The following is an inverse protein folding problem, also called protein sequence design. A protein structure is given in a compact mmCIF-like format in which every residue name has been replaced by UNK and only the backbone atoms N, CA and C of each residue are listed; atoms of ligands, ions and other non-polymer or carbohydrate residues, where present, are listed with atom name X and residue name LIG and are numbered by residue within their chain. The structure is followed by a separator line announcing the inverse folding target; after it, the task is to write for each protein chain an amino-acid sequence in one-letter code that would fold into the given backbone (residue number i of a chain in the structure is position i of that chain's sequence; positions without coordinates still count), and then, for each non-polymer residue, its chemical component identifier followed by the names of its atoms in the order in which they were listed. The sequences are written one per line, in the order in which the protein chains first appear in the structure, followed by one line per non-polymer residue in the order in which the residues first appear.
data_IF_824935241243
#
_entry.id   IF_824935241243
#
_cell.length_a   1.000
_cell.length_b   1.000
_cell.length_c   1.000
_cell.angle_alpha   90.00
_cell.angle_beta   90.00
_cell.angle_gamma   90.00
#
_symmetry.space_group_name_H-M   'P 1'
#
loop_
_entity.id
_entity.type
_entity.pdbx_description
1 polymer ?
#
# COMPACT_ATOMS: atom_id res chain seq x y z
N UNK A 1 -9.95 -1.18 -2.23
CA UNK A 1 -10.35 0.13 -1.97
C UNK A 1 -11.36 0.46 -2.91
N UNK A 2 -12.54 1.20 -2.68
CA UNK A 2 -13.53 1.85 -3.24
C UNK A 2 -12.87 3.10 -3.55
N UNK A 3 -11.95 3.65 -4.86
CA UNK A 3 -11.36 4.81 -4.74
C UNK A 3 -12.32 6.30 -4.47
N UNK A 4 -13.60 6.73 -6.08
CA UNK A 4 -14.25 7.33 -5.64
C UNK A 4 -15.25 7.50 -4.12
N UNK A 5 -15.34 6.49 -3.70
CA UNK A 5 -15.82 6.55 -2.50
C UNK A 5 -15.00 6.95 -1.26
N UNK A 6 -13.59 6.88 -1.74
CA UNK A 6 -12.13 7.37 -0.85
C UNK A 6 -12.84 6.21 0.58
N UNK A 7 -12.90 5.13 0.11
CA UNK A 7 -13.38 4.64 1.52
C UNK A 7 -13.12 2.71 0.94
N UNK A 8 -12.71 1.97 1.93
CA UNK A 8 -12.30 0.60 2.00
C UNK A 8 -12.70 -0.58 3.19
N UNK A 9 -12.88 0.41 4.25
CA UNK A 9 -13.54 -0.34 5.77
C UNK A 9 -14.46 -1.09 5.45
N UNK A 10 -15.38 -0.54 4.98
CA UNK A 10 -16.34 -1.82 4.67
C UNK A 10 -16.95 -3.14 3.97
N UNK A 11 -15.63 -3.20 2.89
CA UNK A 11 -15.04 -3.97 2.18
C UNK A 11 -13.72 -5.19 2.55
N UNK A 12 -13.28 -4.57 3.73
CA UNK A 12 -12.55 -4.93 4.40
C UNK A 12 -13.49 -5.42 5.56
N UNK A 13 -14.27 -5.35 6.23
CA UNK A 13 -14.99 -5.80 7.31
C UNK A 13 -16.07 -7.08 6.43
N UNK A 14 -16.44 -6.49 5.60
CA UNK A 14 -16.99 -8.03 4.79
C UNK A 14 -16.34 -9.30 4.60
N UNK A 15 -15.19 -9.03 4.29
CA UNK A 15 -14.32 -9.86 3.42
C UNK A 15 -13.78 -10.40 4.50
N UNK A 16 -13.58 -10.06 5.95
CA UNK A 16 -13.38 -10.42 7.01
C UNK A 16 -14.07 -11.96 7.45
N UNK A 17 -15.60 -11.00 7.65
CA UNK A 17 -16.89 -11.97 7.52
C UNK A 17 -16.01 -13.30 6.77
N UNK A 18 -16.85 -13.29 5.61
CA UNK A 18 -16.46 -13.87 4.44
C UNK A 18 -15.48 -14.72 4.44
N UNK A 19 -14.66 -14.82 5.12
CA UNK A 19 -12.80 -15.26 5.93
C UNK A 19 -13.36 -16.24 6.86
N UNK A 20 -13.88 -15.69 8.30
CA UNK A 20 -14.49 -16.28 9.08
C UNK A 20 -15.42 -17.42 8.91
N UNK A 21 -16.40 -17.38 7.91
CA UNK A 21 -17.74 -18.05 7.94
C UNK A 21 -16.51 -19.49 6.96
N UNK A 22 -15.96 -19.29 5.38
CA UNK A 22 -15.39 -19.99 4.92
C UNK A 22 -14.14 -20.99 5.98
N UNK A 23 -13.58 -20.33 6.89
CA UNK A 23 -12.52 -20.95 7.95
C UNK A 23 -13.71 -21.98 8.63
N UNK A 24 -14.58 -21.56 9.50
CA UNK A 24 -15.53 -22.05 9.98
C UNK A 24 -16.17 -23.10 9.27
N UNK A 25 -16.76 -23.17 8.23
CA UNK A 25 -17.55 -24.22 6.85
C UNK A 25 -16.31 -25.15 6.63
N UNK A 26 -14.76 -24.74 6.52
CA UNK A 26 -13.44 -25.78 6.39
C UNK A 26 -13.32 -26.38 7.98
N UNK A 27 -13.28 -26.12 8.57
CA UNK A 27 -12.74 -26.71 10.04
C UNK A 27 -14.38 -28.00 10.50
N UNK A 28 -15.37 -27.51 10.46
CA UNK A 28 -16.63 -28.19 10.44
C UNK A 28 -16.38 -29.39 9.27
N UNK A 29 -15.92 -29.20 8.49
CA UNK A 29 -15.49 -30.66 7.31
C UNK A 29 -14.64 -31.16 7.40
N UNK A 30 -13.58 -30.81 8.90
CA UNK A 30 -12.72 -31.35 9.25
C UNK A 30 -11.54 -31.32 8.18
N UNK A 31 -11.59 -30.30 7.14
CA UNK A 31 -10.61 -29.80 6.49
C UNK A 31 -9.53 -29.20 7.40
N UNK A 32 -8.39 -29.09 7.26
CA UNK A 32 -6.97 -28.15 7.93
C UNK A 32 -6.03 -28.56 6.74
N UNK A 33 -5.44 -26.77 7.25
CA UNK A 33 -4.19 -26.31 6.31
C UNK A 33 -4.21 -26.05 4.71
N UNK A 34 -5.37 -26.09 4.09
CA UNK A 34 -5.81 -26.01 2.65
C UNK A 34 -6.30 -24.72 2.25
N UNK A 35 -6.12 -24.72 0.71
CA UNK A 35 -6.38 -23.29 0.57
C UNK A 35 -8.03 -23.14 0.78
N UNK A 36 -8.32 -21.65 1.01
CA UNK A 36 -9.97 -21.62 1.30
C UNK A 36 -10.71 -20.88 -0.03
N UNK A 37 -10.93 -22.26 -1.21
CA UNK A 37 -11.25 -21.36 -2.19
C UNK A 37 -12.69 -20.78 -2.42
N UNK A 38 -13.30 -21.16 -1.28
CA UNK A 38 -14.25 -20.74 -1.23
C UNK A 38 -14.78 -19.18 -0.87
N UNK A 39 -13.46 -18.69 0.18
CA UNK A 39 -13.13 -17.31 0.11
C UNK A 39 -13.16 -16.21 -0.82
N UNK A 40 -12.24 -16.70 -1.67
CA UNK A 40 -11.61 -16.25 -2.79
C UNK A 40 -13.17 -16.10 -3.98
N UNK A 41 -13.34 -17.19 -3.95
CA UNK A 41 -14.72 -17.25 -4.85
C UNK A 41 -16.19 -16.26 -3.90
N UNK A 42 -16.03 -16.26 -3.18
CA UNK A 42 -17.07 -14.83 -2.42
C UNK A 42 -16.56 -13.78 -2.46
N UNK A 43 -15.14 -13.15 -2.49
CA UNK A 43 -14.85 -12.15 -2.56
C UNK A 43 -15.02 -11.71 -3.84
N UNK A 44 -14.69 -12.51 -4.93
CA UNK A 44 -14.30 -11.94 -6.52
C UNK A 44 -16.27 -11.80 -6.78
N UNK A 45 -17.09 -12.65 -6.59
CA UNK A 45 -18.24 -12.77 -6.98
C UNK A 45 -19.08 -11.89 -6.45
N UNK A 46 -19.26 -11.88 -5.16
CA UNK A 46 -19.93 -11.48 -4.01
C UNK A 46 -19.84 -9.95 -3.93
N UNK A 47 -20.79 -9.14 -2.95
CA UNK A 47 -21.01 -7.74 -2.98
C UNK A 47 -19.30 -7.05 -3.30
N UNK A 48 -18.09 -7.61 -2.01
CA UNK A 48 -17.14 -6.61 -2.66
C UNK A 48 -16.88 -6.64 -4.10
N UNK A 49 -16.56 -7.65 -4.97
CA UNK A 49 -16.32 -7.92 -6.31
C UNK A 49 -17.10 -6.95 -7.12
N UNK A 50 -18.79 -6.93 -7.11
CA UNK A 50 -19.46 -6.17 -7.77
C UNK A 50 -18.73 -4.79 -7.26
N UNK A 51 -18.70 -4.09 -6.19
CA UNK A 51 -18.67 -3.15 -6.11
C UNK A 51 -17.44 -2.28 -6.34
N UNK A 52 -16.35 -3.44 -6.76
CA UNK A 52 -15.04 -2.88 -6.90
C UNK A 52 -15.05 -2.96 -8.79
N UNK A 53 -16.10 -3.92 -8.99
CA UNK A 53 -15.67 -3.76 -10.51
C UNK A 53 -16.79 -2.65 -10.98
N UNK A 54 -17.43 -1.79 -10.87
CA UNK A 54 -18.26 -1.08 -11.20
C UNK A 54 -17.30 0.44 -10.93
N UNK A 55 -16.23 0.35 -9.83
CA UNK A 55 -15.04 1.54 -10.46
C UNK A 55 -13.87 1.03 -10.96
N UNK A 56 -13.62 -0.07 -11.79
CA UNK A 56 -12.48 -0.33 -11.75
C UNK A 56 -11.28 0.39 -12.67
N UNK A 57 -11.90 1.23 -13.43
CA UNK A 57 -11.23 1.86 -14.22
C UNK A 57 -10.87 3.53 -13.70
N UNK A 58 -11.31 4.28 -12.47
CA UNK A 58 -11.18 5.37 -11.83
C UNK A 58 -9.70 5.25 -11.49
N UNK A 59 -8.97 4.08 -10.94
CA UNK A 59 -7.69 4.67 -10.66
C UNK A 59 -6.50 4.59 -12.12
N UNK A 60 -6.96 3.58 -12.71
CA UNK A 60 -5.73 3.60 -14.12
C UNK A 60 -6.39 5.26 -14.91
N UNK A 61 -7.55 5.31 -15.09
CA UNK A 61 -8.15 6.24 -15.65
C UNK A 61 -7.69 7.89 -15.51
N UNK A 62 -7.18 7.84 -13.61
CA UNK A 62 -6.20 9.27 -13.74
C UNK A 62 -4.76 9.03 -13.31
N UNK A 63 -4.62 8.04 -13.56
CA UNK A 63 -3.02 7.26 -13.11
C UNK A 63 -2.41 8.50 -14.92
N UNK A 64 -3.31 7.76 -15.76
CA UNK A 64 -3.06 8.19 -17.09
C UNK A 64 -3.06 9.62 -17.64
N UNK A 65 -4.09 9.90 -17.41
CA UNK A 65 -5.01 10.96 -17.82
C UNK A 65 -5.15 12.13 -16.72
N UNK A 66 -4.78 12.06 -15.38
CA UNK A 66 -4.37 13.40 -14.54
C UNK A 66 -6.21 13.09 -14.40
N UNK A 67 -6.51 14.08 -13.49
CA UNK A 67 -7.99 14.42 -12.85
C UNK A 67 -9.33 14.88 -13.49
N UNK A 68 -8.53 15.73 -14.19
CA UNK A 68 -10.29 16.49 -15.09
C UNK A 68 -10.46 15.75 -16.21
N UNK A 69 -10.02 15.24 -16.73
CA UNK A 69 -9.90 13.75 -18.09
C UNK A 69 -10.74 12.28 -17.25
N UNK A 70 -10.58 11.81 -16.27
CA UNK A 70 -10.73 10.77 -15.30
C UNK A 70 -11.79 11.16 -14.94
N UNK A 71 -12.34 12.70 -14.23
CA UNK A 71 -13.20 12.35 -13.50
C UNK A 71 -14.94 12.42 -14.76
N UNK A 72 -14.48 12.91 -15.64
CA UNK A 72 -15.21 12.67 -17.10
C UNK A 72 -15.49 11.24 -17.06
N UNK A 73 -14.14 10.77 -18.22
CA UNK A 73 -14.08 9.36 -18.47
C UNK A 73 -14.77 8.14 -16.98
N UNK A 74 -14.02 7.82 -15.94
CA UNK A 74 -14.60 7.36 -14.69
C UNK A 74 -16.34 7.88 -14.65
N UNK A 75 -16.48 8.94 -14.46
CA UNK A 75 -17.87 9.03 -14.08
C UNK A 75 -19.05 8.84 -15.14
N UNK A 76 -18.21 8.49 -16.10
CA UNK A 76 -19.51 8.33 -17.49
C UNK A 76 -19.75 6.20 -17.39
N UNK A 77 -18.19 5.64 -17.03
CA UNK A 77 -18.07 4.57 -17.14
C UNK A 77 -18.74 4.16 -15.78
N UNK A 78 -18.48 4.33 -14.52
CA UNK A 78 -19.46 4.54 -13.59
C UNK A 78 -21.13 4.44 -13.16
N UNK A 79 -21.30 5.33 -14.64
CA UNK A 79 -22.65 5.66 -14.60
C UNK A 79 -23.45 4.41 -15.18
N UNK A 80 -23.02 4.33 -16.50
CA UNK A 80 -23.29 2.75 -17.22
C UNK A 80 -23.43 1.79 -16.63
N UNK A 81 -22.27 1.66 -15.19
CA UNK A 81 -22.07 0.46 -14.82
C UNK A 81 -23.17 0.85 -13.74
N UNK A 82 -23.69 1.61 -13.33
CA UNK A 82 -25.19 1.74 -12.02
C UNK A 82 -26.35 1.56 -13.33
N UNK A 83 -26.46 1.91 -13.78
CA UNK A 83 -27.87 2.13 -14.87
C UNK A 83 -27.95 0.38 -15.42
N UNK A 84 -26.67 -0.05 -16.52
CA UNK A 84 -26.82 -1.23 -17.38
C UNK A 84 -26.34 -2.44 -17.14
N UNK A 85 -25.25 -2.69 -15.29
CA UNK A 85 -25.02 -3.32 -14.80
C UNK A 85 -23.52 -3.56 -15.62
N UNK A 86 -22.91 -2.79 -16.30
CA UNK A 86 -22.16 -3.09 -16.98
C UNK A 86 -21.27 -1.85 -17.98
N UNK A 87 -19.89 -1.76 -17.20
CA UNK A 87 -18.98 -0.61 -17.43
C UNK A 87 -19.16 -0.33 -19.29
N UNK A 88 -18.53 0.42 -19.97
CA UNK A 88 -18.75 1.07 -21.63
C UNK A 88 -16.92 0.77 -21.84
N UNK A 89 -16.62 1.00 -20.80
CA UNK A 89 -15.21 0.89 -21.16
C UNK A 89 -14.39 -0.44 -20.91
N UNK A 90 -13.79 -1.33 -21.23
CA UNK A 90 -12.50 -2.15 -21.14
C UNK A 90 -12.21 -2.24 -19.80
N UNK A 91 -11.75 -2.98 -19.14
CA UNK A 91 -10.93 -2.94 -17.98
C UNK A 91 -8.99 -2.44 -18.68
N UNK A 92 -9.14 -1.44 -17.92
CA UNK A 92 -7.52 -0.81 -17.98
C UNK A 92 -6.71 -1.26 -16.82
N UNK A 93 -5.40 -1.27 -17.17
CA UNK A 93 -4.50 -1.81 -16.26
C UNK A 93 -3.18 -0.25 -16.30
N UNK A 94 -2.82 0.08 -14.84
CA UNK A 94 -1.64 0.60 -14.75
C UNK A 94 -0.73 0.34 -15.92
N UNK A 95 0.08 1.45 -16.24
CA UNK A 95 1.01 1.28 -17.27
C UNK A 95 2.32 1.06 -16.17
N UNK A 96 2.63 1.28 -15.09
CA UNK A 96 3.58 0.98 -13.94
C UNK A 96 2.95 0.83 -12.72
N UNK A 97 3.95 -0.08 -12.35
CA UNK A 97 4.05 -0.50 -10.88
C UNK A 97 4.34 0.60 -9.74
N UNK A 98 3.75 0.69 -8.75
CA UNK A 98 3.58 2.05 -8.00
C UNK A 98 5.82 2.40 -7.45
N UNK A 99 6.78 1.11 -8.01
CA UNK A 99 7.99 1.36 -7.77
C UNK A 99 8.76 1.77 -8.85
N UNK A 100 7.99 1.21 -10.29
CA UNK A 100 8.35 1.80 -11.19
C UNK A 100 8.18 3.57 -11.62
N UNK A 101 6.64 4.12 -10.93
CA UNK A 101 6.38 5.20 -10.87
C UNK A 101 7.25 6.11 -9.99
N UNK A 102 8.19 5.64 -9.01
CA UNK A 102 8.77 6.70 -8.48
C UNK A 102 9.84 7.24 -9.44
N UNK A 103 10.00 8.43 -9.55
CA UNK A 103 11.22 9.34 -10.24
C UNK A 103 12.38 9.93 -9.67
N UNK A 104 13.00 9.66 -10.34
CA UNK A 104 14.63 10.44 -9.86
C UNK A 104 14.13 11.48 -9.29
N UNK A 105 15.26 11.48 -8.03
CA UNK A 105 15.07 12.81 -7.03
C UNK A 105 15.69 14.05 -7.72
N UNK A 106 16.47 14.20 -8.39
CA UNK A 106 16.72 15.08 -9.32
C UNK A 106 15.61 15.80 -9.84
N UNK A 107 14.55 15.37 -10.08
CA UNK A 107 12.90 16.27 -10.98
C UNK A 107 12.34 16.45 -10.02
N UNK A 108 12.15 16.77 -8.43
CA UNK A 108 11.83 17.22 -7.40
C UNK A 108 11.73 17.90 -6.62
N UNK A 109 11.47 18.86 -6.01
CA UNK A 109 11.54 19.76 -5.03
C UNK A 109 11.13 18.71 -3.57
N UNK A 110 11.88 18.91 -2.60
CA UNK A 110 11.70 18.72 -1.11
C UNK A 110 10.56 19.45 -0.52
N UNK A 111 9.28 18.86 -0.24
CA UNK A 111 8.36 19.30 0.60
C UNK A 111 8.61 19.57 1.55
N UNK A 112 8.36 21.14 2.05
CA UNK A 112 8.75 20.97 3.31
C UNK A 112 7.63 21.17 4.21
N UNK A 113 7.17 20.13 5.12
CA UNK A 113 6.60 20.68 6.22
C UNK A 113 6.31 20.98 7.20
N UNK A 114 4.83 21.44 7.54
CA UNK A 114 5.21 22.19 9.15
C UNK A 114 5.87 21.58 10.10
N UNK A 115 6.45 22.14 11.23
CA UNK A 115 6.54 21.28 12.67
C UNK A 115 5.93 20.81 13.44
N UNK A 116 5.76 19.57 14.03
CA UNK A 116 4.85 19.01 14.78
C UNK A 116 4.76 20.11 15.96
N UNK A 117 3.45 20.36 16.39
CA UNK A 117 3.70 21.14 17.92
C UNK A 117 3.99 20.61 18.79
N UNK A 118 3.70 19.39 18.88
CA UNK A 118 4.33 18.49 20.12
C UNK A 118 3.05 18.49 21.02
N UNK A 119 1.61 19.31 20.94
CA UNK A 119 0.26 18.95 21.15
C UNK A 119 -0.54 18.53 20.49
N UNK A 120 -0.95 18.97 19.38
CA UNK A 120 -2.09 18.65 18.89
C UNK A 120 -1.19 17.86 17.53
N UNK A 121 -0.17 17.93 17.17
CA UNK A 121 0.51 17.46 16.29
C UNK A 121 2.01 16.37 16.53
N UNK A 122 2.12 15.65 16.20
CA UNK A 122 3.44 14.77 17.13
C UNK A 122 4.58 14.09 15.43
N UNK A 123 5.56 14.37 15.72
CA UNK A 123 6.65 14.00 14.63
C UNK A 123 5.98 12.07 14.23
N UNK A 124 7.01 11.49 13.42
CA UNK A 124 7.01 10.52 13.28
C UNK A 124 6.96 9.30 14.10
N UNK A 125 8.32 9.26 14.89
CA UNK A 125 8.61 8.11 15.71
C UNK A 125 7.68 8.55 16.86
N UNK A 126 7.28 10.11 17.34
CA UNK A 126 6.36 9.92 18.69
C UNK A 126 5.63 9.53 18.37
N UNK A 127 4.80 9.52 16.99
CA UNK A 127 3.55 8.53 16.81
C UNK A 127 3.71 6.87 16.58
N UNK A 128 5.11 6.39 16.71
CA UNK A 128 5.26 5.29 16.46
C UNK A 128 5.52 4.76 17.73
N UNK A 129 5.94 5.33 18.99
CA UNK A 129 5.88 5.49 20.30
C UNK A 129 4.93 4.93 21.03
N UNK A 130 3.73 5.95 20.77
CA UNK A 130 2.28 5.91 20.98
C UNK A 130 1.38 4.48 20.59
N UNK A 131 1.91 4.18 19.53
CA UNK A 131 1.25 2.63 19.26
C UNK A 131 2.00 1.88 19.57
N UNK A 132 2.31 1.55 20.72
CA UNK A 132 2.97 0.46 21.61
C UNK A 132 3.41 -0.77 20.60
N UNK A 133 4.10 -0.34 19.24
CA UNK A 133 4.38 -1.35 18.56
C UNK A 133 5.65 -2.23 19.16
N UNK A 134 5.61 -3.25 18.98
CA UNK A 134 6.58 -4.03 19.88
C UNK A 134 6.85 -5.52 19.16
N UNK A 135 8.08 -5.84 19.16
CA UNK A 135 8.51 -7.32 18.53
C UNK A 135 9.46 -7.60 19.39
N UNK A 136 9.12 -9.11 19.17
CA UNK A 136 10.29 -9.62 20.05
C UNK A 136 11.34 -10.09 19.97
N UNK A 137 12.42 -9.41 20.62
CA UNK A 137 13.68 -8.80 20.63
C UNK A 137 14.63 -10.02 20.21
N UNK A 138 14.54 -11.17 20.46
CA UNK A 138 15.45 -12.51 19.95
C UNK A 138 15.13 -12.72 18.88
N UNK A 139 13.98 -12.74 17.83
CA UNK A 139 13.66 -12.79 16.81
C UNK A 139 14.33 -12.20 15.81
N UNK A 140 14.73 -13.26 14.91
CA UNK A 140 15.50 -12.64 13.65
C UNK A 140 14.49 -11.55 12.61
N UNK A 141 15.49 -10.08 12.08
CA UNK A 141 15.11 -9.05 11.26
C UNK A 141 14.06 -9.72 10.46
N UNK A 142 12.49 -9.17 10.00
CA UNK A 142 12.04 -10.41 9.29
C UNK A 142 12.20 -9.23 7.83
N UNK A 143 12.58 -7.84 8.21
CA UNK A 143 13.03 -7.30 6.76
C UNK A 143 14.29 -7.49 6.30
N UNK A 144 14.02 -8.07 5.35
CA UNK A 144 15.54 -8.61 4.35
C UNK A 144 15.90 -8.14 3.16
N UNK A 145 17.19 -7.12 2.60
CA UNK A 145 17.40 -6.65 1.15
C UNK A 145 17.64 -8.01 0.56
N UNK A 146 17.51 -7.74 -0.40
CA UNK A 146 17.73 -9.25 -1.24
C UNK A 146 19.10 -8.81 -1.93
N UNK A 147 20.15 -7.57 -2.27
CA UNK A 147 21.25 -6.72 -1.96
C UNK A 147 21.31 -5.85 -1.10
N UNK A 148 22.24 -5.66 -0.03
CA UNK A 148 22.12 -4.62 0.23
C UNK A 148 22.93 -3.47 0.38
N UNK A 149 23.73 -3.63 -0.62
CA UNK A 149 24.21 -2.71 -1.15
C UNK A 149 23.38 -1.38 -2.22
N UNK A 150 22.10 -2.31 -2.62
CA UNK A 150 21.40 -1.26 -3.14
C UNK A 150 20.80 -0.11 -3.05
N UNK A 151 20.64 0.22 -1.67
CA UNK A 151 19.75 1.31 -0.81
C UNK A 151 21.03 2.66 -0.87
N UNK A 152 22.33 2.47 -0.12
CA UNK A 152 23.69 3.09 -0.54
C UNK A 152 23.88 3.65 -2.21
N UNK A 153 24.09 2.56 -2.82
CA UNK A 153 24.65 2.78 -4.64
C UNK A 153 23.57 3.02 -5.26
N UNK A 154 22.63 2.90 -5.48
CA UNK A 154 21.16 3.20 -6.67
C UNK A 154 20.43 3.98 -5.83
N UNK A 155 19.43 3.28 -4.35
CA UNK A 155 18.67 4.12 -4.15
C UNK A 155 18.73 6.07 -3.80
N UNK A 156 20.21 5.43 -2.73
CA UNK A 156 20.45 7.33 -2.22
C UNK A 156 20.92 8.19 -3.30
N UNK A 157 21.53 7.63 -4.73
CA UNK A 157 22.00 9.31 -5.57
C UNK A 157 20.72 8.99 -6.57
N UNK A 158 20.16 7.71 -6.85
CA UNK A 158 19.18 8.48 -7.80
C UNK A 158 17.76 8.42 -7.55
N UNK A 159 17.15 8.11 -6.44
CA UNK A 159 15.97 8.29 -5.74
C UNK A 159 15.74 9.04 -4.35
N UNK A 160 17.45 9.30 -3.68
CA UNK A 160 17.31 10.07 -2.68
C UNK A 160 17.04 9.53 -1.39
N UNK A 161 17.28 7.64 -1.50
CA UNK A 161 16.28 6.80 -0.73
C UNK A 161 15.32 7.19 0.28
N UNK A 162 14.05 6.60 -0.99
CA UNK A 162 12.43 6.65 -0.73
C UNK A 162 12.04 5.94 0.65
N UNK A 163 12.81 5.48 0.87
CA UNK A 163 12.19 4.41 2.04
C UNK A 163 12.42 5.10 3.10
N UNK A 164 13.25 6.15 3.42
CA UNK A 164 13.15 7.25 4.74
C UNK A 164 11.99 7.99 4.49
N UNK A 165 11.24 8.14 3.56
CA UNK A 165 9.90 8.98 3.27
C UNK A 165 8.85 8.46 3.40
N UNK A 166 8.96 6.71 2.32
CA UNK A 166 7.18 6.43 2.34
C UNK A 166 7.52 5.44 3.46
N UNK A 167 8.38 5.18 4.16
CA UNK A 167 7.91 4.40 5.30
C UNK A 167 7.17 4.92 6.63
N UNK A 168 5.93 4.67 6.65
CA UNK A 168 5.44 5.68 8.09
C UNK A 168 5.86 5.29 9.53
N UNK A 169 6.69 4.68 9.78
CA UNK A 169 7.17 4.14 10.98
C UNK A 169 8.45 4.46 11.38
N UNK A 170 9.68 5.03 10.33
CA UNK A 170 10.68 5.32 10.87
C UNK A 170 11.45 4.34 10.59
N UNK A 171 11.23 3.13 9.72
CA UNK A 171 12.00 1.79 10.08
C UNK A 171 13.39 1.90 9.32
N UNK A 172 13.62 2.68 8.10
CA UNK A 172 14.61 2.95 7.48
C UNK A 172 15.58 3.94 7.59
N UNK A 173 16.48 4.03 7.70
CA UNK A 173 17.12 5.95 7.70
C UNK A 173 18.56 5.16 6.99
N UNK A 174 19.56 6.75 6.52
CA UNK A 174 20.78 6.53 5.92
C UNK A 174 21.17 7.35 6.88
N UNK A 175 22.32 6.98 7.71
CA UNK A 175 23.48 7.30 8.81
C UNK A 175 24.52 7.89 8.35
N UNK A 176 25.25 9.30 8.22
CA UNK A 176 26.07 8.97 8.04
C UNK A 176 27.08 8.73 9.10
N UNK A 177 28.61 8.43 8.79
CA UNK A 177 29.36 7.67 9.46
C UNK A 177 30.70 8.29 8.94
N UNK A 178 32.14 7.83 9.94
CA UNK A 178 33.49 8.14 8.99
C UNK A 178 33.72 7.26 7.97
N UNK A 179 32.96 6.67 7.93
CA UNK A 179 32.80 5.38 6.69
C UNK A 179 32.41 5.53 5.29
N UNK A 180 31.47 6.79 5.57
CA UNK A 180 30.29 7.26 4.27
C UNK A 180 28.68 7.07 5.05
N UNK A 181 28.03 6.79 3.89
CA UNK A 181 26.57 6.63 4.23
C UNK A 181 26.46 5.07 4.72
N UNK A 182 25.34 5.02 5.52
CA UNK A 182 24.78 3.63 6.05
C UNK A 182 23.91 3.29 6.03
N UNK A 183 22.94 2.56 5.44
CA UNK A 183 21.37 2.18 5.19
C UNK A 183 21.17 0.88 6.60
N UNK A 184 20.52 1.61 7.92
CA UNK A 184 19.98 0.84 8.89
C UNK A 184 18.11 0.64 8.94
N UNK A 185 18.31 -0.19 9.29
CA UNK A 185 16.95 -0.92 9.55
C UNK A 185 16.32 -0.85 10.70
N UNK A 186 15.36 0.02 11.40
CA UNK A 186 14.91 -0.53 12.91
C UNK A 186 14.40 -1.40 12.78
N UNK A 187 13.65 -2.21 12.82
CA UNK A 187 12.83 -3.15 12.25
C UNK A 187 11.78 -3.15 13.59
N UNK A 188 12.54 -2.55 14.87
CA UNK A 188 11.37 -2.45 16.04
C UNK A 188 10.50 -1.32 15.90
N UNK A 189 10.39 -0.53 15.06
CA UNK A 189 9.56 0.65 14.53
C UNK A 189 7.99 -0.12 13.29
N UNK A 190 8.41 -1.15 12.87
CA UNK A 190 7.60 -1.70 11.35
C UNK A 190 6.32 -2.24 12.11
N UNK A 191 5.65 -1.65 11.22
CA UNK A 191 4.02 -1.47 11.55
C UNK A 191 3.27 -2.57 10.42
N UNK A 192 4.23 -3.40 9.80
CA UNK A 192 4.04 -4.52 9.07
C UNK A 192 3.07 -3.87 8.06
N UNK A 193 3.09 -2.49 7.25
CA UNK A 193 2.54 -2.08 6.34
C UNK A 193 2.66 -2.01 5.04
N UNK A 194 3.59 -2.85 4.61
CA UNK A 194 4.18 -3.83 3.33
C UNK A 194 4.06 -2.44 2.29
N UNK A 195 4.37 -1.29 2.66
CA UNK A 195 4.87 -0.13 1.77
C UNK A 195 5.92 -0.44 1.17
N UNK A 196 6.95 -0.83 1.65
CA UNK A 196 8.51 -1.17 1.36
C UNK A 196 8.28 -1.93 0.13
N UNK A 197 7.54 -3.19 0.35
CA UNK A 197 7.36 -4.41 -0.38
C UNK A 197 6.26 -3.83 -1.72
N UNK A 198 5.95 -2.59 -1.73
CA UNK A 198 5.32 -2.23 -2.91
C UNK A 198 5.83 -1.06 -3.75
N UNK A 199 6.61 -0.35 -2.72
CA UNK A 199 7.38 0.99 -2.68
C UNK A 199 8.65 1.21 -3.45
N UNK A 200 9.27 -0.29 -3.33
CA UNK A 200 11.11 0.27 -3.61
C UNK A 200 11.04 -0.03 -4.97
N UNK A 201 11.67 1.35 -5.85
CA UNK A 201 12.29 1.14 -6.77
C UNK A 201 12.91 -0.02 -7.06
N UNK A 202 13.48 -0.47 -6.82
CA UNK A 202 15.14 -1.64 -7.32
C UNK A 202 14.89 -3.47 -6.34
#
# INVERSE_FOLDING_TARGET
VNVPRIKGNHNAMISGIEAAEAAARAIAAGREGDRLTDYDQAVRTGVIGQDLRKVRNVKPAWSRYGLWPSLVLGGMDMWSAGLTGRNILRTWKHGKTDAEATGKAAKFKPIVYPKPDGKLSFDRLTNVAFSFTNHEESQPCHLKLKDPTVPIRVNLPEFAEPAQRYCPAGVYEVVEDASGPRFVINFQNCVHCKTCDIKDPT
#
